data_IF_411318346779
#
_entry.id   IF_411318346779
#
_cell.length_a   1.000
_cell.length_b   1.000
_cell.length_c   1.000
_cell.angle_alpha   90.00
_cell.angle_beta   90.00
_cell.angle_gamma   90.00
#
_symmetry.space_group_name_H-M   'P 1'
#
loop_
_entity.id
_entity.type
_entity.pdbx_description
1 polymer ?
#
# COMPACT_ATOMS: atom_id res chain seq x y z
N UNK A 1 0.76 1.83 -0.54
CA UNK A 1 -0.82 2.62 -0.99
C UNK A 1 -1.43 2.50 -2.18
N UNK A 2 -2.78 3.01 -2.04
CA UNK A 2 -3.48 2.33 -3.16
C UNK A 2 -3.70 3.09 -4.27
N UNK A 3 -3.68 2.21 -5.66
CA UNK A 3 -3.22 2.57 -6.61
C UNK A 3 -4.19 3.99 -7.15
N UNK A 4 -5.47 4.62 -6.33
CA UNK A 4 -5.33 5.59 -7.42
C UNK A 4 -5.13 6.63 -6.77
N UNK A 5 -4.38 6.23 -5.44
CA UNK A 5 -3.73 7.85 -5.02
C UNK A 5 -2.12 7.58 -5.41
N UNK A 6 -1.73 6.59 -5.75
CA UNK A 6 -0.82 6.49 -6.94
C UNK A 6 -0.37 6.77 -8.25
N UNK A 7 -1.49 6.67 -9.08
CA UNK A 7 -2.13 7.54 -10.14
C UNK A 7 -2.20 8.96 -9.93
N UNK A 8 -3.01 9.55 -8.70
CA UNK A 8 -2.45 10.92 -8.95
C UNK A 8 -2.17 11.69 -8.57
N UNK A 9 -0.97 11.08 -7.71
CA UNK A 9 0.17 11.58 -7.19
C UNK A 9 1.36 11.68 -8.52
N UNK A 10 1.30 10.52 -8.80
CA UNK A 10 1.91 10.42 -10.12
C UNK A 10 1.62 11.29 -11.28
N UNK A 11 0.52 11.78 -11.55
CA UNK A 11 0.00 12.58 -12.47
C UNK A 11 -0.13 13.92 -12.29
N UNK A 12 0.07 14.44 -10.81
CA UNK A 12 0.97 15.72 -10.05
C UNK A 12 1.92 15.94 -10.68
N UNK A 13 2.85 14.93 -10.28
CA UNK A 13 4.14 15.33 -10.61
C UNK A 13 4.19 15.55 -11.86
N UNK A 14 3.93 14.65 -12.83
CA UNK A 14 4.14 14.77 -14.43
C UNK A 14 3.51 16.35 -14.62
N UNK A 15 2.32 16.69 -13.84
CA UNK A 15 2.30 17.74 -14.31
C UNK A 15 3.10 19.13 -13.62
N UNK A 16 3.65 19.11 -12.46
CA UNK A 16 4.46 20.13 -12.23
C UNK A 16 5.71 20.04 -13.00
N UNK A 17 6.24 18.41 -13.44
CA UNK A 17 7.85 18.65 -14.20
C UNK A 17 7.37 18.98 -15.73
N UNK A 18 6.42 18.56 -16.43
CA UNK A 18 6.26 18.99 -17.90
C UNK A 18 4.93 19.49 -18.24
N UNK A 19 4.13 19.86 -17.46
CA UNK A 19 2.84 19.92 -17.93
C UNK A 19 2.79 21.59 -18.56
N UNK A 20 3.86 22.48 -18.32
CA UNK A 20 3.60 23.76 -18.73
C UNK A 20 3.96 23.56 -20.38
N UNK A 21 4.92 22.13 -20.71
CA UNK A 21 5.79 21.97 -21.71
C UNK A 21 4.66 21.09 -22.86
N UNK A 22 3.83 20.03 -22.69
CA UNK A 22 3.46 19.09 -22.96
C UNK A 22 1.54 18.58 -22.39
N UNK A 23 1.49 19.35 -21.88
CA UNK A 23 0.04 19.89 -21.02
C UNK A 23 -0.63 17.96 -20.53
N UNK A 24 -1.88 18.20 -21.16
CA UNK A 24 -1.86 16.27 -20.46
C UNK A 24 -1.21 15.24 -20.56
N UNK A 25 -0.42 15.28 -21.22
CA UNK A 25 0.65 14.53 -21.76
C UNK A 25 1.32 13.84 -20.56
N UNK A 26 1.57 15.52 -20.09
CA UNK A 26 2.75 14.93 -18.47
C UNK A 26 1.84 14.36 -17.72
N UNK A 27 0.35 14.77 -17.53
CA UNK A 27 -0.38 14.32 -16.47
C UNK A 27 -0.41 12.35 -16.55
N UNK A 28 -0.72 12.24 -17.98
CA UNK A 28 -1.26 10.77 -17.87
C UNK A 28 0.16 9.94 -18.34
N UNK A 29 1.38 10.47 -18.52
CA UNK A 29 2.70 9.63 -18.09
C UNK A 29 2.71 9.25 -16.83
N UNK A 30 2.83 10.85 -15.98
CA UNK A 30 2.76 10.59 -14.46
C UNK A 30 2.22 9.49 -13.85
N UNK A 31 0.71 9.08 -14.25
CA UNK A 31 0.07 8.37 -13.79
C UNK A 31 0.69 6.84 -14.17
N UNK A 32 1.20 6.74 -15.42
CA UNK A 32 1.63 5.64 -15.96
C UNK A 32 2.66 5.57 -14.72
N UNK A 33 3.95 6.44 -14.54
CA UNK A 33 4.95 6.06 -13.91
C UNK A 33 4.36 5.79 -12.78
N UNK A 34 3.95 6.41 -11.84
CA UNK A 34 3.12 6.29 -10.81
C UNK A 34 2.78 5.01 -10.68
N UNK A 35 2.46 4.31 -11.59
CA UNK A 35 1.81 2.65 -11.49
C UNK A 35 3.04 1.88 -11.49
N UNK A 36 4.01 1.89 -12.48
CA UNK A 36 5.00 0.93 -12.73
C UNK A 36 5.52 0.40 -11.44
N UNK A 37 5.78 0.43 -10.09
CA UNK A 37 6.64 -0.45 -9.03
C UNK A 37 5.76 -1.11 -8.72
N UNK A 38 4.55 -0.39 -8.58
CA UNK A 38 3.30 -1.96 -8.04
C UNK A 38 3.24 -3.08 -9.14
N UNK A 39 3.47 -2.64 -10.75
CA UNK A 39 3.54 -4.15 -11.39
C UNK A 39 4.31 -5.50 -11.33
N UNK A 40 4.89 -4.81 -9.99
CA UNK A 40 6.12 -6.28 -9.32
C UNK A 40 4.62 -7.43 -8.95
N UNK A 41 3.42 -6.54 -8.59
CA UNK A 41 2.21 -7.91 -8.16
C UNK A 41 2.10 -9.10 -8.57
N UNK A 42 2.26 -9.39 -10.46
CA UNK A 42 3.17 -9.79 -11.61
C UNK A 42 3.67 -11.06 -11.11
N UNK A 43 4.35 -10.54 -10.19
CA UNK A 43 5.53 -11.88 -9.52
C UNK A 43 4.72 -12.84 -8.60
N UNK A 44 3.40 -12.70 -8.10
CA UNK A 44 2.34 -13.75 -7.51
C UNK A 44 2.40 -14.80 -8.35
N UNK A 45 2.35 -14.73 -9.87
CA UNK A 45 1.66 -15.63 -10.79
C UNK A 45 2.92 -16.86 -11.01
N UNK A 46 4.11 -16.25 -10.43
CA UNK A 46 5.46 -17.18 -11.15
C UNK A 46 6.17 -17.40 -9.87
N UNK A 47 5.97 -16.69 -8.63
CA UNK A 47 6.86 -17.25 -7.38
C UNK A 47 5.59 -17.92 -6.13
N UNK A 48 6.49 -18.47 -5.26
CA UNK A 48 5.36 -19.16 -4.24
C UNK A 48 5.08 -17.82 -3.31
N UNK A 49 3.84 -17.84 -2.61
CA UNK A 49 3.30 -16.66 -1.84
C UNK A 49 3.95 -15.77 -1.53
N UNK A 50 4.77 -16.37 -0.53
CA UNK A 50 5.81 -15.75 0.69
C UNK A 50 6.84 -15.16 -0.20
N UNK A 51 7.49 -15.92 -1.45
CA UNK A 51 8.72 -15.09 -1.81
C UNK A 51 8.33 -13.73 -2.78
N UNK A 52 7.08 -13.87 -3.33
CA UNK A 52 6.19 -12.66 -4.08
C UNK A 52 6.16 -11.53 -3.07
N UNK A 53 5.72 -11.98 -2.26
CA UNK A 53 5.38 -10.80 -1.07
C UNK A 53 6.35 -9.99 -0.58
N UNK A 54 7.77 -10.81 -0.41
CA UNK A 54 8.83 -10.35 -0.29
C UNK A 54 9.55 -9.35 -0.97
N UNK A 55 9.07 -9.86 -2.32
CA UNK A 55 9.91 -9.01 -3.42
C UNK A 55 9.15 -7.84 -3.76
N UNK A 56 7.76 -7.77 -3.12
CA UNK A 56 6.49 -7.06 -3.54
C UNK A 56 7.00 -6.05 -2.92
N UNK A 57 7.36 -4.58 -3.06
CA UNK A 57 7.25 -3.43 -2.61
C UNK A 57 9.30 -3.60 -2.04
N UNK A 58 9.70 -4.44 -2.62
CA UNK A 58 11.21 -4.68 -2.74
C UNK A 58 12.25 -3.72 -3.51
N UNK A 59 13.04 -4.68 -4.50
CA UNK A 59 13.48 -3.47 -5.52
C UNK A 59 12.75 -3.01 -6.48
N UNK A 60 11.50 -3.19 -7.08
CA UNK A 60 10.73 -2.02 -7.98
C UNK A 60 10.76 -0.34 -6.84
N UNK A 61 10.58 -0.48 -5.21
CA UNK A 61 10.51 0.31 -4.64
C UNK A 61 12.15 1.17 -4.44
N UNK A 62 12.57 0.92 -4.47
CA UNK A 62 13.94 1.36 -4.53
C UNK A 62 14.18 2.33 -5.45
N UNK A 63 15.43 2.91 -4.58
CA UNK A 63 15.63 4.70 -5.29
C UNK A 63 16.69 4.07 -6.17
N UNK A 64 17.25 2.95 -6.17
CA UNK A 64 18.41 2.62 -7.24
C UNK A 64 17.17 1.83 -8.53
N UNK A 65 16.41 1.20 -8.24
CA UNK A 65 15.43 0.84 -9.34
C UNK A 65 14.92 2.26 -10.16
N UNK A 66 14.42 3.25 -8.91
CA UNK A 66 14.04 4.77 -10.19
C UNK A 66 14.94 4.78 -10.68
N UNK A 67 16.43 5.26 -10.22
CA UNK A 67 17.63 5.68 -11.01
C UNK A 67 18.13 5.00 -12.23
N UNK A 68 18.05 3.46 -12.07
CA UNK A 68 17.94 2.78 -13.00
C UNK A 68 17.01 2.84 -14.66
N UNK A 69 15.75 3.05 -14.18
CA UNK A 69 14.96 2.65 -14.91
C UNK A 69 14.24 4.19 -15.62
N UNK A 70 14.36 5.35 -14.73
CA UNK A 70 14.03 6.82 -15.14
C UNK A 70 14.51 6.83 -16.78
N UNK A 71 15.70 7.34 -16.44
CA UNK A 71 16.11 7.49 -18.03
C UNK A 71 16.16 6.22 -19.07
N UNK A 72 15.86 4.75 -18.94
CA UNK A 72 15.24 3.85 -19.78
C UNK A 72 13.89 4.06 -20.69
N UNK A 73 13.02 4.45 -19.41
CA UNK A 73 11.68 4.80 -19.49
C UNK A 73 11.39 6.29 -20.44
N UNK A 74 12.33 7.26 -19.64
CA UNK A 74 11.93 8.40 -20.83
C UNK A 74 12.69 8.15 -21.94
N UNK A 75 14.07 7.55 -22.33
CA UNK A 75 14.79 7.41 -23.65
C UNK A 75 13.43 6.81 -24.66
N UNK A 76 12.86 5.49 -23.70
CA UNK A 76 11.86 4.46 -25.07
C UNK A 76 10.60 5.01 -25.47
N UNK A 77 10.68 6.42 -24.26
CA UNK A 77 8.92 6.80 -24.29
C UNK A 77 9.29 8.31 -25.43
N UNK A 78 10.62 8.52 -25.80
CA UNK A 78 11.07 9.68 -26.79
C UNK A 78 10.51 8.63 -28.07
N UNK A 79 11.77 7.77 -28.22
CA UNK A 79 11.92 7.12 -29.37
C UNK A 79 10.40 6.55 -30.01
N UNK A 80 9.74 6.09 -28.99
CA UNK A 80 8.41 5.17 -29.60
C UNK A 80 7.64 5.38 -28.50
N UNK A 81 6.53 6.17 -28.17
CA UNK A 81 5.46 6.20 -26.98
C UNK A 81 4.59 5.37 -26.93
N UNK A 82 4.17 5.07 -28.46
CA UNK A 82 2.85 3.88 -28.66
C UNK A 82 3.57 2.09 -28.14
N UNK A 83 4.78 2.15 -28.47
CA UNK A 83 5.40 0.96 -27.63
C UNK A 83 5.32 0.69 -26.44
N UNK A 84 5.97 1.60 -25.97
CA UNK A 84 5.75 1.44 -24.49
C UNK A 84 4.64 1.96 -23.38
N UNK A 85 3.49 2.66 -24.28
CA UNK A 85 1.97 2.08 -23.92
C UNK A 85 1.48 0.83 -24.30
N UNK A 86 1.75 -0.08 -25.08
CA UNK A 86 1.04 -1.00 -25.41
C UNK A 86 1.98 -2.52 -24.38
N UNK A 87 3.35 -2.35 -24.09
CA UNK A 87 3.87 -2.61 -23.13
C UNK A 87 3.77 -2.40 -21.84
N UNK A 88 2.89 -1.11 -21.42
CA UNK A 88 2.30 -0.96 -20.36
C UNK A 88 0.96 -1.65 -20.04
N UNK A 89 0.51 -1.88 -21.18
CA UNK A 89 -1.32 -1.67 -21.30
C UNK A 89 -1.23 -3.57 -20.96
N UNK A 90 -0.20 -4.33 -22.06
CA UNK A 90 0.08 -5.76 -21.64
C UNK A 90 0.38 -6.23 -20.44
N UNK A 91 0.72 -5.14 -19.67
CA UNK A 91 1.52 -5.62 -18.26
C UNK A 91 0.21 -5.61 -17.46
N UNK A 92 -0.31 -4.20 -17.40
CA UNK A 92 -1.91 -4.21 -16.35
C UNK A 92 -3.36 -5.28 -16.82
N UNK A 93 -3.05 -5.47 -18.44
CA UNK A 93 -4.32 -6.45 -18.75
C UNK A 93 -3.48 -7.60 -18.50
N UNK A 94 -2.49 -8.40 -17.84
CA UNK A 94 -1.46 -9.18 -17.90
C UNK A 94 -2.52 -9.80 -16.14
N UNK A 95 -2.12 -8.57 -15.52
CA UNK A 95 -2.79 -8.65 -14.09
C UNK A 95 -4.09 -9.36 -13.91
N UNK A 96 -5.34 -8.86 -14.94
CA UNK A 96 -6.75 -9.18 -14.73
C UNK A 96 -6.42 -10.91 -15.71
N UNK A 97 -6.16 -10.90 -16.88
CA UNK A 97 -5.89 -12.00 -17.39
C UNK A 97 -5.52 -13.41 -16.93
N UNK A 98 -4.44 -13.00 -15.96
CA UNK A 98 -3.85 -14.16 -14.91
C UNK A 98 -4.75 -14.49 -13.70
N UNK A 99 -5.79 -13.15 -12.82
CA UNK A 99 -6.49 -13.32 -11.91
C UNK A 99 -7.43 -14.12 -12.08
N UNK A 100 -8.13 -14.43 -13.75
CA UNK A 100 -9.70 -14.99 -14.08
C UNK A 100 -8.97 -16.45 -14.13
N UNK A 101 -9.80 -17.36 -13.65
CA UNK A 101 -10.42 -18.60 -13.84
C UNK A 101 -10.96 -19.03 -15.29
N UNK A 102 -11.76 -18.23 -16.07
CA UNK A 102 -12.36 -18.31 -16.91
C UNK A 102 -11.73 -18.62 -17.99
N UNK A 103 -12.15 -19.52 -18.45
CA UNK A 103 -11.06 -19.64 -20.24
C UNK A 103 -11.29 -18.32 -21.59
N UNK A 104 -12.69 -18.65 -21.11
CA UNK A 104 -14.03 -17.71 -21.94
C UNK A 104 -13.30 -16.22 -21.84
N UNK A 105 -13.68 -15.60 -20.48
CA UNK A 105 -13.05 -14.11 -20.11
C UNK A 105 -11.36 -14.19 -20.34
N UNK A 106 -10.61 -15.16 -20.26
CA UNK A 106 -8.96 -14.86 -20.98
C UNK A 106 -8.96 -14.69 -22.38
N UNK A 107 -9.78 -15.37 -22.88
CA UNK A 107 -9.90 -14.95 -24.71
C UNK A 107 -10.25 -13.73 -25.21
N UNK A 108 -11.20 -13.45 -24.05
CA UNK A 108 -12.22 -11.71 -24.47
C UNK A 108 -10.96 -11.08 -24.01
N UNK A 109 -10.49 -10.97 -22.30
CA UNK A 109 -9.65 -9.92 -22.37
C UNK A 109 -8.32 -9.57 -22.91
N UNK A 110 -8.13 -10.95 -24.09
CA UNK A 110 -6.58 -11.21 -24.88
C UNK A 110 -7.16 -10.29 -26.13
N UNK A 111 -7.99 -10.34 -26.39
CA UNK A 111 -8.57 -9.84 -27.81
C UNK A 111 -9.06 -8.77 -27.25
N UNK A 112 -9.39 -7.97 -26.73
CA UNK A 112 -9.67 -7.09 -26.17
C UNK A 112 -8.30 -6.20 -25.99
N UNK A 113 -7.16 -6.61 -25.51
CA UNK A 113 -5.82 -6.24 -24.93
C UNK A 113 -5.05 -5.85 -26.33
N UNK A 114 -4.99 -7.19 -27.64
CA UNK A 114 -4.48 -6.99 -28.90
C UNK A 114 -5.32 -5.63 -29.13
N UNK A 115 -6.65 -5.53 -29.52
CA UNK A 115 -7.30 -4.89 -30.16
C UNK A 115 -6.98 -3.17 -29.67
N UNK A 116 -6.63 -2.77 -28.25
CA UNK A 116 -6.47 -1.69 -27.83
C UNK A 116 -4.50 -1.19 -28.16
N UNK A 117 -3.81 -2.32 -28.30
CA UNK A 117 -2.43 -2.39 -28.43
C UNK A 117 -2.65 -1.91 -30.01
N UNK A 118 -3.32 -2.21 -30.88
CA UNK A 118 -3.51 -2.10 -32.23
C UNK A 118 -3.87 -0.97 -32.73
N UNK A 119 -4.59 -0.07 -31.95
CA UNK A 119 -5.44 0.98 -31.85
C UNK A 119 -4.56 2.30 -31.22
N UNK A 120 -3.70 1.76 -30.35
CA UNK A 120 -2.42 2.64 -29.95
C UNK A 120 -1.20 2.96 -30.80
N UNK A 121 -1.10 1.49 -31.21
CA UNK A 121 0.21 1.75 -32.53
C UNK A 121 -0.64 2.42 -34.01
N UNK A 122 -1.71 2.43 -33.81
CA UNK A 122 -1.53 3.14 -34.91
C UNK A 122 -2.36 5.17 -34.46
N UNK A 123 -2.86 5.08 -33.59
CA UNK A 123 -2.93 6.78 -32.97
C UNK A 123 -1.93 7.23 -32.34
N UNK A 124 -1.63 6.70 -31.58
CA UNK A 124 -0.74 7.36 -30.57
C UNK A 124 0.69 7.41 -31.53
N UNK A 125 0.79 9.08 -32.16
CA UNK A 125 2.23 9.43 -32.65
C UNK A 125 3.19 9.82 -31.57
N UNK A 126 4.44 9.81 -31.56
CA UNK A 126 5.36 10.29 -30.50
C UNK A 126 5.74 10.95 -29.48
N UNK A 127 6.26 11.16 -28.76
CA UNK A 127 6.36 11.87 -27.28
C UNK A 127 6.82 13.38 -27.63
N UNK A 128 6.24 13.76 -28.54
CA UNK A 128 6.98 15.31 -28.64
C UNK A 128 6.47 16.34 -28.06
N UNK A 129 7.56 17.04 -28.07
CA UNK A 129 7.52 18.92 -27.39
C UNK A 129 8.12 18.22 -26.25
N UNK A 130 8.79 16.96 -25.88
CA UNK A 130 9.80 17.26 -24.21
C UNK A 130 11.22 16.25 -25.04
N UNK A 131 12.31 16.38 -25.05
CA UNK A 131 13.44 15.37 -24.92
C UNK A 131 13.86 14.73 -24.01
N UNK A 132 14.46 13.28 -24.27
CA UNK A 132 14.47 12.26 -23.37
C UNK A 132 15.03 12.67 -22.06
N UNK A 133 15.80 13.65 -21.82
CA UNK A 133 16.40 14.09 -20.59
C UNK A 133 15.08 14.27 -19.52
N UNK A 134 14.46 15.33 -20.33
CA UNK A 134 13.22 15.94 -19.89
C UNK A 134 12.03 14.90 -19.39
N UNK A 135 11.80 13.52 -20.11
CA UNK A 135 10.97 12.70 -19.99
C UNK A 135 11.67 11.65 -19.31
N UNK A 136 12.76 11.61 -18.95
CA UNK A 136 13.27 10.94 -17.77
C UNK A 136 13.43 11.61 -16.62
N UNK A 137 13.46 12.67 -16.13
CA UNK A 137 12.89 13.94 -14.88
C UNK A 137 11.95 13.64 -14.72
N UNK A 138 10.49 13.02 -15.40
CA UNK A 138 9.32 12.91 -14.81
C UNK A 138 9.22 11.60 -14.66
N UNK A 139 9.82 10.81 -14.92
CA UNK A 139 9.66 8.95 -14.75
C UNK A 139 10.61 9.40 -13.43
N UNK A 140 12.12 9.74 -13.59
CA UNK A 140 12.86 9.63 -12.18
C UNK A 140 11.23 10.47 -11.00
N UNK A 141 10.78 11.74 -10.76
CA UNK A 141 10.24 11.71 -9.87
C UNK A 141 8.98 10.99 -9.38
N UNK A 142 8.39 10.20 -10.69
CA UNK A 142 7.02 9.53 -10.76
C UNK A 142 7.52 8.29 -9.77
N UNK A 143 8.54 7.90 -10.05
CA UNK A 143 9.17 6.43 -9.80
C UNK A 143 9.26 6.59 -8.11
N UNK A 144 10.16 7.60 -7.79
CA UNK A 144 10.52 7.99 -6.72
C UNK A 144 9.76 8.41 -5.69
N UNK A 145 9.02 9.24 -6.10
CA UNK A 145 7.65 9.82 -5.10
C UNK A 145 6.83 8.71 -4.80
N UNK A 146 6.67 7.48 -5.66
CA UNK A 146 5.82 6.18 -5.14
C UNK A 146 6.63 5.29 -4.23
N UNK A 147 7.71 4.67 -3.77
CA UNK A 147 7.81 4.10 -2.96
C UNK A 147 7.98 5.33 -1.45
N UNK A 148 8.16 6.76 -1.70
CA UNK A 148 8.38 7.80 -0.64
C UNK A 148 7.08 7.31 -0.08
N UNK A 149 5.69 7.68 -0.72
CA UNK A 149 4.31 7.80 -0.21
C UNK A 149 4.07 6.11 0.28
N UNK A 150 5.03 5.55 0.11
CA UNK A 150 4.42 3.80 0.68
C UNK A 150 5.05 3.77 1.71
N UNK A 151 6.48 4.59 2.22
CA UNK A 151 6.85 4.30 3.41
C UNK A 151 6.07 4.93 4.32
N UNK A 152 5.03 5.42 4.08
CA UNK A 152 4.42 6.29 5.30
C UNK A 152 3.05 5.39 6.05
N UNK A 153 2.43 4.45 4.48
CA UNK A 153 1.93 3.05 5.07
C UNK A 153 2.26 2.21 6.15
N UNK A 154 1.78 1.06 6.56
CA UNK A 154 1.29 0.26 7.25
C UNK A 154 2.87 -1.20 6.48
N UNK A 155 2.92 -1.08 5.10
CA UNK A 155 3.41 -2.13 4.49
C UNK A 155 4.76 -1.45 4.61
N UNK A 156 5.14 0.01 4.30
CA UNK A 156 6.69 0.29 3.81
C UNK A 156 7.06 0.02 2.83
N UNK A 157 8.48 -0.07 2.78
CA UNK A 157 9.19 -0.08 1.57
C UNK A 157 10.71 -0.47 1.46
N UNK A 158 11.42 -1.52 0.28
CA UNK A 158 12.94 -1.74 1.08
C UNK A 158 13.70 -0.24 -0.41
N UNK A 159 13.15 0.99 0.75
CA UNK A 159 13.29 2.14 -0.44
C UNK A 159 15.33 1.85 -0.47
N UNK A 160 15.83 1.87 0.27
CA UNK A 160 17.40 1.17 0.45
C UNK A 160 17.62 0.20 -0.36
N UNK A 161 16.81 -0.83 -0.87
CA UNK A 161 17.55 -2.01 -1.19
C UNK A 161 18.40 -1.74 -2.55
N UNK A 162 19.81 -3.10 -2.13
CA UNK A 162 19.54 -4.11 -1.91
C UNK A 162 19.95 -4.62 -0.11
N UNK A 163 19.85 -2.84 0.64
CA UNK A 163 19.97 -3.30 1.87
C UNK A 163 18.74 -3.81 2.80
N UNK A 164 19.17 -4.63 3.76
CA UNK A 164 17.50 -5.29 4.17
C UNK A 164 16.67 -3.79 5.18
N UNK A 165 16.57 -2.93 5.03
CA UNK A 165 16.01 -1.61 5.58
C UNK A 165 14.91 -1.56 5.18
N UNK A 166 13.09 -2.27 5.71
CA UNK A 166 12.45 -1.70 5.61
C UNK A 166 11.79 -0.33 6.70
N UNK A 167 11.56 0.96 5.41
CA UNK A 167 10.44 1.87 6.10
C UNK A 167 9.69 2.10 6.10
N UNK A 168 8.66 2.21 7.26
CA UNK A 168 7.24 2.50 7.72
C UNK A 168 7.12 2.89 8.68
N UNK A 169 6.61 4.27 8.49
CA UNK A 169 6.10 5.12 9.58
C UNK A 169 4.80 4.97 10.25
N UNK A 170 4.09 4.22 9.09
CA UNK A 170 2.80 3.83 9.86
C UNK A 170 1.60 4.98 10.62
N UNK A 171 1.32 6.19 9.62
CA UNK A 171 0.72 7.16 9.90
C UNK A 171 -0.19 7.97 9.07
N UNK A 172 -0.29 6.72 7.90
CA UNK A 172 -1.87 6.81 6.86
C UNK A 172 -1.96 5.65 6.51
N UNK A 173 -3.12 5.12 6.12
CA UNK A 173 -3.90 4.11 5.96
C UNK A 173 -4.23 3.92 4.50
N UNK A 174 -3.54 2.78 4.18
CA UNK A 174 -3.30 2.25 2.34
C UNK A 174 -4.41 3.33 1.59
N UNK A 175 -5.63 2.87 2.22
CA UNK A 175 -6.78 4.10 1.59
C UNK A 175 -7.32 4.90 2.41
N UNK A 176 -6.89 6.22 2.39
CA UNK A 176 -7.49 7.33 3.07
C UNK A 176 -7.98 8.47 2.07
N UNK A 177 -10.14 8.82 2.00
CA UNK A 177 -10.38 9.40 1.08
C UNK A 177 -10.03 11.00 1.37
N UNK A 178 -10.04 11.53 2.53
CA UNK A 178 -9.64 12.27 2.65
C UNK A 178 -8.03 12.61 2.72
N UNK A 179 -6.93 12.27 2.12
CA UNK A 179 -5.80 12.39 1.58
C UNK A 179 -6.01 12.50 -0.26
N UNK A 180 -6.74 11.60 -0.59
CA UNK A 180 -6.97 10.93 -2.04
C UNK A 180 -8.03 12.22 -2.63
N UNK A 181 -8.95 12.43 -2.45
CA UNK A 181 -10.41 12.90 -3.21
C UNK A 181 -10.19 14.49 -3.11
N UNK A 182 -9.50 15.09 -2.12
CA UNK A 182 -9.06 16.90 -2.25
C UNK A 182 -7.97 16.72 -2.83
N UNK A 183 -6.46 15.66 -2.97
CA UNK A 183 -5.47 16.00 -4.21
C UNK A 183 -6.11 15.59 -5.76
N UNK A 184 -6.70 14.48 -5.42
CA UNK A 184 -7.24 14.26 -6.90
C UNK A 184 -8.41 15.40 -7.48
N UNK A 185 -8.95 15.92 -6.78
CA UNK A 185 -10.14 17.32 -7.52
C UNK A 185 -9.49 18.47 -8.06
N UNK A 186 -8.06 18.71 -7.35
CA UNK A 186 -7.17 19.43 -7.81
C UNK A 186 -6.21 19.35 -9.21
N UNK A 187 -5.68 18.05 -9.33
CA UNK A 187 -5.40 17.24 -10.37
C UNK A 187 -6.26 16.77 -11.80
N UNK A 188 -7.91 16.15 -11.20
CA UNK A 188 -8.56 16.32 -12.26
C UNK A 188 -9.39 17.99 -12.73
N UNK A 189 -9.77 18.87 -11.79
CA UNK A 189 -9.56 20.85 -12.19
C UNK A 189 -7.91 20.95 -13.16
N UNK A 190 -6.93 20.98 -12.88
CA UNK A 190 -6.16 21.06 -13.52
C UNK A 190 -6.06 20.83 -15.37
N UNK A 191 -6.44 19.56 -15.31
CA UNK A 191 -6.48 19.19 -16.96
C UNK A 191 -7.33 19.91 -17.76
N UNK A 192 -8.24 20.38 -17.19
CA UNK A 192 -9.24 21.33 -18.23
C UNK A 192 -8.62 22.55 -18.57
N UNK A 193 -7.30 22.99 -18.19
CA UNK A 193 -6.80 24.27 -17.83
C UNK A 193 -5.83 24.16 -19.19
N UNK A 194 -5.61 24.95 -20.43
CA UNK A 194 -4.58 25.16 -20.89
C UNK A 194 -2.90 25.31 -20.68
N UNK A 195 -2.20 24.31 -20.90
CA UNK A 195 -0.96 24.56 -20.76
C UNK A 195 -0.07 26.26 -20.69
N UNK A 196 -0.50 26.79 -21.46
CA UNK A 196 -0.02 28.27 -21.35
C UNK A 196 -1.04 28.79 -20.08
N UNK A 197 -2.22 28.40 -19.24
CA UNK A 197 -3.03 29.37 -18.44
C UNK A 197 -1.91 28.92 -17.28
N UNK A 198 -1.72 29.86 -16.29
CA UNK A 198 -0.77 29.49 -14.74
C UNK A 198 -2.00 29.55 -13.59
N UNK A 199 -3.05 29.61 -14.24
CA UNK A 199 -3.92 28.99 -12.87
C UNK A 199 -4.08 27.09 -13.04
N UNK A 200 -3.61 26.64 -14.09
CA UNK A 200 -3.56 25.24 -14.18
C UNK A 200 -2.13 24.93 -13.44
N UNK A 201 -0.93 25.24 -13.33
CA UNK A 201 0.28 25.27 -12.33
C UNK A 201 -0.21 25.67 -11.04
N UNK A 202 -1.02 26.27 -10.64
CA UNK A 202 -1.64 26.88 -9.33
C UNK A 202 -2.14 25.96 -8.59
N UNK A 203 -3.15 25.82 -9.38
CA UNK A 203 -4.19 24.52 -8.91
C UNK A 203 -3.31 22.97 -8.33
N UNK A 204 -2.42 22.72 -9.90
CA UNK A 204 -1.67 21.23 -9.20
C UNK A 204 -0.58 21.82 -8.28
N UNK A 205 -0.25 23.01 -7.77
CA UNK A 205 0.37 23.16 -7.22
C UNK A 205 -0.52 23.09 -5.46
N UNK A 206 -1.78 23.44 -5.50
CA UNK A 206 -2.34 23.43 -4.13
C UNK A 206 -2.88 22.27 -3.82
N UNK A 207 -3.27 20.85 -5.23
CA UNK A 207 -3.05 19.74 -4.67
C UNK A 207 -1.99 19.12 -4.27
N UNK A 208 -1.19 19.15 -4.27
CA UNK A 208 0.60 19.07 -4.12
C UNK A 208 0.89 19.19 -2.41
N UNK A 209 0.43 20.66 -2.44
CA UNK A 209 0.40 21.42 -1.20
C UNK A 209 -0.93 20.97 0.12
N UNK A 210 -1.76 20.65 -0.41
CA UNK A 210 -2.98 19.77 0.35
C UNK A 210 -2.20 18.04 0.92
N UNK A 211 -1.64 17.64 -0.27
CA UNK A 211 -1.03 16.09 0.01
C UNK A 211 0.11 16.10 1.09
N UNK A 212 0.91 17.35 0.79
CA UNK A 212 1.88 17.12 1.50
C UNK A 212 1.80 17.79 2.77
N UNK A 213 1.04 18.66 2.82
CA UNK A 213 0.25 19.15 4.63
C UNK A 213 -0.80 18.15 5.32
N UNK A 214 -1.34 17.33 4.62
CA UNK A 214 -2.01 16.55 5.31
C UNK A 214 -0.72 15.25 5.80
N UNK A 215 -0.20 14.94 4.85
CA UNK A 215 1.05 13.85 5.86
C UNK A 215 1.86 14.13 6.38
N UNK A 216 2.38 15.35 6.62
CA UNK A 216 2.52 16.17 7.56
C UNK A 216 1.73 16.07 9.07
N UNK A 217 0.55 16.65 8.90
CA UNK A 217 -0.36 16.75 9.83
C UNK A 217 -0.83 15.26 10.60
N UNK A 218 -0.33 14.18 9.63
CA UNK A 218 -0.66 12.92 9.94
C UNK A 218 0.40 12.34 11.31
N UNK A 219 1.45 12.60 10.90
CA UNK A 219 2.76 12.80 11.95
C UNK A 219 2.17 13.20 13.12
N UNK A 220 1.36 14.19 12.69
CA UNK A 220 1.05 14.83 14.68
C UNK A 220 0.00 14.11 14.98
N UNK A 221 -0.91 13.90 14.44
CA UNK A 221 -1.98 12.83 14.91
C UNK A 221 -0.97 11.82 15.44
N UNK A 222 -0.37 11.09 14.58
CA UNK A 222 0.40 9.85 15.40
C UNK A 222 0.87 9.88 16.82
N UNK A 223 1.88 11.12 16.93
CA UNK A 223 2.39 11.53 18.14
C UNK A 223 1.37 11.71 19.15
N UNK A 224 0.20 12.30 18.82
CA UNK A 224 -0.64 12.43 19.77
C UNK A 224 -0.89 11.15 20.11
N UNK A 225 -1.61 10.37 19.10
CA UNK A 225 -2.27 9.13 19.79
C UNK A 225 -1.08 7.86 20.32
N UNK A 226 0.25 7.98 20.18
CA UNK A 226 1.01 7.20 20.65
C UNK A 226 1.32 7.62 21.96
N UNK A 227 1.45 9.18 21.95
CA UNK A 227 2.11 9.15 23.72
C UNK A 227 0.13 9.28 24.35
N UNK A 228 -0.79 9.30 24.18
CA UNK A 228 -1.86 8.75 24.65
C UNK A 228 -1.67 7.68 25.26
N UNK A 229 -1.66 6.87 24.45
CA UNK A 229 -1.63 5.27 24.56
C UNK A 229 -0.67 4.81 25.65
N UNK A 230 0.85 5.61 25.13
CA UNK A 230 1.76 5.43 26.33
C UNK A 230 1.28 5.48 27.85
N UNK A 231 0.84 6.98 27.74
CA UNK A 231 0.70 7.38 29.15
C UNK A 231 -0.70 6.49 29.59
N UNK A 232 -1.66 5.73 28.67
CA UNK A 232 -2.82 5.05 29.39
C UNK A 232 -2.01 3.74 29.98
N UNK A 233 -0.99 3.19 29.28
CA UNK A 233 -0.30 1.99 29.39
C UNK A 233 0.77 2.10 30.60
N UNK A 234 1.23 2.86 31.22
CA UNK A 234 1.44 3.89 32.35
C UNK A 234 0.70 3.54 33.71
N UNK A 235 -0.64 4.30 33.47
CA UNK A 235 -1.22 4.82 34.15
C UNK A 235 -2.23 3.23 34.90
N UNK A 236 -2.53 2.05 33.83
CA UNK A 236 -2.83 1.05 33.70
C UNK A 236 -1.63 -0.08 34.46
N UNK A 237 0.09 0.54 34.72
CA UNK A 237 1.26 -0.30 34.68
C UNK A 237 1.49 -1.59 34.13
N UNK A 238 0.91 -1.87 32.95
CA UNK A 238 1.04 -2.41 31.57
C UNK A 238 2.92 -2.56 31.21
N UNK A 239 3.51 -3.90 31.55
CA UNK A 239 5.05 -3.58 31.33
C UNK A 239 4.66 -4.02 30.05
N UNK A 240 5.78 -3.39 28.80
CA UNK A 240 5.47 -4.11 27.54
C UNK A 240 6.71 -3.75 27.25
N UNK A 241 7.38 -4.58 25.74
CA UNK A 241 8.34 -4.08 25.11
C UNK A 241 8.71 -3.38 24.15
N UNK A 242 7.34 -3.55 23.48
CA UNK A 242 7.55 -2.75 22.30
C UNK A 242 5.67 -2.31 22.30
N UNK A 243 5.30 -1.17 21.45
CA UNK A 243 4.46 0.20 21.15
C UNK A 243 3.80 -0.25 19.40
N UNK A 244 3.06 -0.33 19.04
CA UNK A 244 2.87 0.24 17.66
C UNK A 244 1.48 0.81 17.69
N UNK A 245 1.61 1.88 16.84
CA UNK A 245 0.76 2.91 16.76
C UNK A 245 0.31 3.05 15.02
N UNK A 246 -1.25 3.00 14.49
CA UNK A 246 -1.31 2.70 13.10
C UNK A 246 -2.62 3.63 13.31
N UNK A 247 -2.97 4.31 12.39
CA UNK A 247 -4.49 4.63 11.86
C UNK A 247 -5.40 3.16 11.18
N UNK A 248 -6.42 2.98 11.68
CA UNK A 248 -7.77 2.60 11.01
C UNK A 248 -8.22 2.67 9.73
N UNK A 249 -9.03 1.73 9.16
CA UNK A 249 -9.26 2.05 7.55
C UNK A 249 -9.68 3.45 7.66
N UNK A 250 -9.28 4.16 6.16
CA UNK A 250 -10.68 4.87 5.59
C UNK A 250 -10.02 6.59 6.72
N UNK A 251 -9.10 6.43 7.39
CA UNK A 251 -9.00 7.68 8.01
C UNK A 251 -7.77 7.88 9.14
N UNK A 252 -7.60 8.88 9.51
CA UNK A 252 -6.19 9.14 9.99
C UNK A 252 -6.75 9.51 11.82
N UNK A 253 -7.92 9.44 12.32
CA UNK A 253 -8.57 9.91 13.44
C UNK A 253 -8.03 8.82 14.44
N UNK A 254 -8.73 7.93 14.27
CA UNK A 254 -9.27 6.27 14.74
C UNK A 254 -8.02 5.66 14.21
N UNK A 255 -7.37 5.45 15.93
CA UNK A 255 -5.39 4.56 16.07
C UNK A 255 -5.99 3.25 16.58
N UNK A 256 -5.56 2.01 15.53
CA UNK A 256 -5.30 1.00 16.62
C UNK A 256 -3.44 1.23 17.35
N UNK A 257 -3.63 -0.08 18.18
CA UNK A 257 -2.78 -0.20 18.72
C UNK A 257 -2.05 -1.71 19.08
N UNK A 258 -1.38 -2.11 18.73
CA UNK A 258 -0.80 -3.62 19.21
C UNK A 258 0.78 -3.36 20.43
N UNK A 259 0.81 -3.61 21.46
CA UNK A 259 1.46 -3.73 22.89
C UNK A 259 1.54 -5.17 22.94
N UNK A 260 2.94 -5.22 22.71
CA UNK A 260 4.02 -6.66 23.10
C UNK A 260 4.25 -6.70 24.44
N UNK A 261 3.52 -7.39 24.99
CA UNK A 261 3.46 -7.98 26.70
C UNK A 261 4.48 -8.72 27.33
N UNK A 262 5.03 -9.72 26.04
CA UNK A 262 5.80 -10.65 26.50
C UNK A 262 5.33 -11.96 26.16
N UNK A 263 3.83 -12.76 26.65
CA UNK A 263 3.35 -13.92 26.44
C UNK A 263 1.92 -13.37 25.50
N UNK A 264 1.82 -12.31 25.28
CA UNK A 264 0.79 -11.71 25.11
C UNK A 264 0.98 -10.54 24.05
N UNK A 265 -0.22 -10.03 23.08
CA UNK A 265 -0.36 -8.92 22.39
C UNK A 265 -1.69 -8.33 23.23
N UNK A 266 -1.47 -7.18 24.01
CA UNK A 266 -3.02 -6.17 24.02
C UNK A 266 -3.01 -5.52 22.75
N UNK A 267 -4.13 -5.49 22.43
CA UNK A 267 -5.14 -4.58 21.16
C UNK A 267 -5.72 -3.70 21.72
N UNK A 268 -5.75 -2.80 21.45
CA UNK A 268 -6.60 -1.54 21.45
C UNK A 268 -7.15 -0.38 20.29
N UNK A 269 -7.96 0.34 20.66
CA UNK A 269 -8.71 1.79 20.24
C UNK A 269 -8.04 2.80 20.78
N UNK A 270 -7.89 4.10 20.08
CA UNK A 270 -8.12 5.38 20.26
C UNK A 270 -8.34 6.39 19.17
N UNK A 271 -9.29 7.13 19.89
CA UNK A 271 -9.74 8.21 18.40
C UNK A 271 -8.89 9.78 19.30
N UNK A 272 -8.17 10.13 18.33
CA UNK A 272 -7.67 11.42 19.02
C UNK A 272 -9.07 12.54 19.91
N UNK A 273 -10.26 12.14 19.44
CA UNK A 273 -11.45 12.81 20.29
C UNK A 273 -11.76 12.06 21.56
N UNK A 274 -10.59 11.16 22.03
CA UNK A 274 -11.40 10.57 23.21
C UNK A 274 -11.10 11.41 24.44
N UNK A 275 -11.82 11.31 25.31
CA UNK A 275 -11.43 12.01 26.65
C UNK A 275 -11.49 11.09 27.91
N UNK A 276 -11.70 10.00 27.61
CA UNK A 276 -10.79 8.74 28.59
C UNK A 276 -9.49 8.78 28.67
N UNK A 277 -9.38 9.12 29.97
CA UNK A 277 -7.96 8.79 30.07
C UNK A 277 -7.10 7.70 29.56
N UNK A 278 -7.78 6.50 29.76
CA UNK A 278 -7.38 5.16 29.41
C UNK A 278 -8.13 3.96 28.02
N UNK A 279 -7.20 3.99 27.76
CA UNK A 279 -7.14 2.95 26.35
C UNK A 279 -7.93 1.27 27.00
N UNK A 280 -9.16 0.72 25.89
CA UNK A 280 -9.36 -0.12 26.22
C UNK A 280 -9.23 -1.19 25.17
N UNK A 281 -8.41 -2.29 26.28
CA UNK A 281 -7.34 -3.60 25.98
C UNK A 281 -7.93 -5.04 25.58
N UNK A 282 -7.66 -5.56 24.81
CA UNK A 282 -8.44 -7.11 25.08
C UNK A 282 -6.77 -7.70 24.20
N UNK A 283 -6.66 -8.28 25.38
CA UNK A 283 -5.11 -9.25 25.22
C UNK A 283 -5.46 -10.72 24.39
N UNK A 284 -4.50 -11.04 23.44
CA UNK A 284 -4.20 -11.72 22.45
C UNK A 284 -3.18 -12.40 22.97
N UNK A 285 -3.24 -13.91 23.28
CA UNK A 285 -2.39 -15.07 23.98
C UNK A 285 -1.83 -15.26 21.86
N UNK A 286 -0.27 -14.88 22.13
CA UNK A 286 1.03 -15.37 21.05
C UNK A 286 1.16 -16.63 20.44
N UNK A 287 0.30 -17.74 21.20
CA UNK A 287 0.70 -18.93 21.38
C UNK A 287 1.63 -19.41 20.53
N UNK A 288 3.00 -18.92 20.19
CA UNK A 288 4.30 -19.36 19.65
C UNK A 288 4.62 -20.59 20.24
N UNK A 289 4.26 -21.31 21.46
CA UNK A 289 4.40 -22.81 21.73
C UNK A 289 3.79 -23.71 20.74
N UNK A 290 2.63 -23.28 19.92
CA UNK A 290 1.41 -23.96 18.97
C UNK A 290 2.65 -24.63 17.66
N UNK A 291 4.21 -23.17 17.32
CA UNK A 291 4.29 -24.24 16.41
C UNK A 291 5.58 -25.20 16.36
N UNK A 292 5.51 -25.71 17.72
CA UNK A 292 6.45 -27.16 18.43
C UNK A 292 7.90 -27.38 17.13
N UNK A 293 7.65 -28.55 16.79
CA UNK A 293 9.07 -28.53 15.80
C UNK A 293 8.84 -27.61 14.63
N UNK A 294 8.10 -26.33 13.94
CA UNK A 294 8.62 -25.84 13.19
C UNK A 294 8.83 -24.45 13.50
N UNK A 295 8.61 -24.20 15.12
CA UNK A 295 9.15 -22.80 15.42
C UNK A 295 10.40 -22.45 15.04
N UNK A 296 11.42 -23.49 14.68
CA UNK A 296 12.89 -23.09 13.75
C UNK A 296 13.18 -23.27 12.25
N UNK A 297 11.97 -23.30 12.01
CA UNK A 297 12.13 -23.58 10.04
C UNK A 297 11.61 -22.43 9.42
N UNK A 298 12.47 -22.15 8.18
CA UNK A 298 13.17 -21.22 7.96
C UNK A 298 11.91 -19.94 7.33
N UNK A 299 10.81 -21.14 6.94
CA UNK A 299 9.53 -20.26 6.28
C UNK A 299 8.95 -19.78 7.57
N UNK A 300 9.33 -19.76 8.74
CA UNK A 300 8.50 -19.36 10.25
C UNK A 300 9.56 -18.25 10.37
N UNK A 301 10.59 -18.41 10.07
CA UNK A 301 11.44 -16.89 10.08
C UNK A 301 11.42 -16.08 9.10
N UNK A 302 11.28 -16.33 8.06
CA UNK A 302 10.99 -15.23 7.06
C UNK A 302 9.27 -14.39 7.11
N UNK A 303 8.12 -15.41 8.03
CA UNK A 303 6.99 -14.76 8.13
C UNK A 303 6.71 -13.94 9.25
N UNK A 304 7.70 -14.27 10.31
CA UNK A 304 8.40 -13.50 11.29
C UNK A 304 8.82 -12.22 10.80
N UNK A 305 10.28 -12.50 10.22
CA UNK A 305 10.41 -10.76 9.66
C UNK A 305 9.39 -10.07 8.57
N UNK A 306 8.79 -11.08 8.45
CA UNK A 306 7.32 -10.12 7.68
C UNK A 306 6.93 -9.18 8.06
N UNK A 307 5.91 -9.80 9.10
CA UNK A 307 5.14 -9.20 10.27
C UNK A 307 6.09 -8.51 11.12
N UNK A 308 7.30 -8.04 11.11
CA UNK A 308 8.01 -7.27 12.09
C UNK A 308 7.66 -8.04 13.77
N UNK A 309 8.08 -8.90 13.39
CA UNK A 309 7.58 -9.97 14.67
C UNK A 309 6.47 -9.68 15.48
N UNK A 310 5.81 -9.43 14.79
CA UNK A 310 4.38 -8.68 15.15
C UNK A 310 3.13 -9.78 14.73
N UNK A 311 3.31 -11.02 15.16
CA UNK A 311 2.72 -12.32 15.19
C UNK A 311 1.88 -13.36 16.28
N UNK A 312 0.95 -14.00 16.15
CA UNK A 312 0.28 -15.21 16.92
C UNK A 312 -0.08 -16.14 16.46
N UNK A 313 -0.27 -17.56 16.86
CA UNK A 313 -0.38 -18.19 15.88
C UNK A 313 -1.57 -18.80 16.98
N UNK A 314 -2.74 -19.50 15.59
CA UNK A 314 -3.90 -19.91 15.92
C UNK A 314 -4.52 -21.02 15.27
N UNK A 315 -4.54 -22.02 16.06
CA UNK A 315 -5.51 -23.47 15.81
C UNK A 315 -6.67 -23.39 15.06
N UNK A 316 -7.28 -23.63 14.63
CA UNK A 316 -7.96 -23.62 13.77
C UNK A 316 -8.44 -24.80 12.64
N UNK A 317 -9.84 -25.70 13.17
CA UNK A 317 -10.47 -26.96 12.51
C UNK A 317 -8.83 -27.60 12.17
N UNK A 318 -7.66 -27.93 12.95
CA UNK A 318 -6.36 -28.66 12.60
C UNK A 318 -5.54 -28.12 11.87
N UNK A 319 -5.64 -27.19 11.29
CA UNK A 319 -4.29 -26.08 10.89
C UNK A 319 -4.16 -25.34 11.72
N UNK A 320 -2.79 -25.02 11.74
CA UNK A 320 -1.76 -23.93 12.03
C UNK A 320 -1.62 -22.92 11.67
N UNK A 321 -2.43 -21.79 11.83
CA UNK A 321 -2.28 -20.31 11.54
C UNK A 321 -1.33 -19.09 12.43
N UNK A 322 -0.69 -18.54 11.31
CA UNK A 322 0.19 -17.52 11.57
C UNK A 322 -0.55 -16.53 10.86
N UNK A 323 -0.97 -15.67 12.10
CA UNK A 323 -1.70 -14.26 11.36
C UNK A 323 -1.14 -13.22 11.76
N UNK A 324 -0.78 -12.03 11.24
CA UNK A 324 0.15 -10.65 10.84
C UNK A 324 -0.81 -9.70 11.88
N UNK A 325 -0.10 -9.13 12.77
CA UNK A 325 -0.87 -8.59 13.38
C UNK A 325 -0.83 -6.88 13.17
N UNK A 326 0.24 -6.73 12.18
CA UNK A 326 0.36 -5.26 11.01
C UNK A 326 -1.02 -4.85 10.86
N UNK A 327 -2.07 -5.58 10.61
CA UNK A 327 -3.22 -5.35 9.71
C UNK A 327 -4.63 -5.23 10.76
N UNK A 328 -4.37 -5.76 12.02
CA UNK A 328 -5.26 -6.02 12.83
C UNK A 328 -6.51 -6.82 12.38
N UNK A 329 -7.88 -6.77 13.10
CA UNK A 329 -8.48 -7.36 12.51
C UNK A 329 -10.13 -6.57 12.20
N UNK A 330 -11.10 -7.23 11.20
CA UNK A 330 -11.65 -6.24 10.87
C UNK A 330 -12.70 -5.30 11.85
N UNK A 331 -12.75 -4.23 12.36
CA UNK A 331 -13.84 -4.07 13.53
C UNK A 331 -12.89 -4.21 14.92
N UNK A 332 -13.42 -3.62 16.31
CA UNK A 332 -13.25 -4.09 17.05
C UNK A 332 -12.66 -4.87 17.23
N UNK A 333 -11.53 -5.03 18.19
CA UNK A 333 -10.17 -6.31 18.47
C UNK A 333 -11.56 -7.45 19.15
N UNK A 334 -11.11 -8.40 19.38
CA UNK A 334 -11.54 -9.60 20.14
C UNK A 334 -10.81 -10.94 19.98
N UNK A 335 -10.81 -11.79 21.09
CA UNK A 335 -9.85 -12.75 21.05
C UNK A 335 -10.16 -13.68 19.94
N UNK A 336 -11.14 -14.04 19.60
CA UNK A 336 -11.55 -15.27 18.86
C UNK A 336 -11.80 -14.85 17.12
N UNK A 337 -11.76 -13.93 16.94
CA UNK A 337 -11.57 -13.13 15.55
C UNK A 337 -10.58 -13.19 14.69
N UNK A 338 -10.78 -13.50 12.92
CA UNK A 338 -9.65 -13.91 12.27
C UNK A 338 -8.98 -12.65 11.55
N UNK A 339 -7.55 -12.48 12.35
CA UNK A 339 -6.95 -11.76 11.64
C UNK A 339 -7.16 -11.32 10.36
N UNK A 340 -6.96 -9.79 9.40
CA UNK A 340 -7.12 -9.89 8.25
C UNK A 340 -6.46 -10.52 7.24
N UNK A 341 -5.05 -10.38 7.77
CA UNK A 341 -3.66 -11.72 7.10
C UNK A 341 -3.69 -12.75 7.78
N UNK A 342 -3.45 -13.96 7.78
CA UNK A 342 -3.14 -15.16 8.06
C UNK A 342 -2.22 -15.85 7.17
N UNK A 343 -1.65 -16.72 7.42
CA UNK A 343 -0.94 -17.75 6.53
C UNK A 343 -1.11 -19.23 6.81
N UNK A 344 -1.72 -20.13 6.34
CA UNK A 344 -1.35 -21.78 6.45
C UNK A 344 -0.41 -21.97 6.66
N UNK A 345 0.25 -23.45 7.70
CA UNK A 345 1.46 -23.60 8.13
C UNK A 345 0.92 -25.26 7.81
N UNK A 346 0.85 -25.73 6.31
CA UNK A 346 1.16 -26.71 5.92
C UNK A 346 2.05 -27.60 6.17
N UNK A 347 2.03 -28.77 6.77
CA UNK A 347 3.13 -30.22 7.18
C UNK A 347 3.20 -30.49 6.04
N UNK A 348 4.38 -30.45 4.79
CA UNK A 348 4.87 -31.74 3.49
C UNK A 348 5.99 -32.48 4.11
N UNK A 349 5.44 -33.28 5.31
CA UNK A 349 6.63 -34.76 5.12
C UNK A 349 7.76 -33.60 6.61
N UNK A 350 9.29 -33.48 6.15
CA UNK A 350 10.04 -32.46 7.09
C UNK A 350 10.44 -31.19 6.14
N UNK A 351 8.95 -30.51 6.04
CA UNK A 351 9.04 -29.19 4.95
C UNK A 351 7.52 -28.46 5.52
N UNK A 352 7.76 -27.70 5.44
CA UNK A 352 6.46 -26.57 5.97
C UNK A 352 6.06 -25.47 4.58
N UNK A 353 5.31 -26.00 4.00
CA UNK A 353 4.72 -25.14 2.57
C UNK A 353 3.36 -23.81 3.62
N UNK A 354 3.80 -23.17 3.42
CA UNK A 354 2.95 -21.95 3.61
C UNK A 354 2.01 -21.24 2.65
N UNK A 355 0.93 -21.07 2.94
CA UNK A 355 0.25 -20.88 1.78
C UNK A 355 -0.91 -19.15 2.32
N UNK A 356 -0.76 -18.45 1.90
CA UNK A 356 -1.28 -17.42 2.13
C UNK A 356 -3.57 -17.27 2.14
N UNK A 357 -3.74 -17.41 3.44
CA UNK A 357 -5.34 -17.03 2.96
C UNK A 357 -5.74 -15.51 2.80
N UNK A 358 -6.39 -15.11 1.64
CA UNK A 358 -6.62 -14.50 1.15
C UNK A 358 -7.81 -14.10 2.04
N UNK A 359 -7.58 -12.64 2.63
CA UNK A 359 -8.61 -11.64 3.12
C UNK A 359 -10.02 -12.16 3.21
N UNK A 360 -10.58 -12.51 3.50
CA UNK A 360 -12.16 -12.70 4.08
C UNK A 360 -12.22 -10.71 3.52
N UNK A 361 -12.37 -10.66 3.08
CA UNK A 361 -13.13 -9.07 3.14
C UNK A 361 -14.68 -8.83 3.22
N UNK A 362 -15.58 -8.55 4.42
CA UNK A 362 -16.56 -8.46 4.37
C UNK A 362 -17.33 -7.77 4.01
N UNK A 363 -18.36 -8.16 3.53
CA UNK A 363 -19.16 -7.67 2.45
C UNK A 363 -21.11 -7.63 2.61
N UNK A 364 -21.89 -7.08 2.29
CA UNK A 364 -23.06 -6.75 2.68
C UNK A 364 -23.20 -6.25 3.86
N UNK A 365 -24.34 -6.85 4.87
CA UNK A 365 -24.10 -6.46 6.54
C UNK A 365 -23.10 -6.35 6.87
N UNK A 366 -22.08 -7.44 6.67
CA UNK A 366 -21.12 -7.16 7.76
C UNK A 366 -20.07 -6.23 7.62
N UNK A 367 -19.99 -5.44 6.42
CA UNK A 367 -19.15 -4.34 5.90
C UNK A 367 -19.93 -3.40 6.45
N UNK A 368 -21.15 -3.14 6.47
CA UNK A 368 -22.03 -1.90 7.36
C UNK A 368 -21.69 -2.05 8.24
N UNK A 369 -21.83 -3.06 9.32
CA UNK A 369 -21.58 -3.43 10.72
C UNK A 369 -19.81 -3.06 11.18
N UNK A 370 -18.75 -3.25 10.78
CA UNK A 370 -17.56 -3.01 10.83
C UNK A 370 -17.68 -1.72 10.77
N UNK A 371 -18.04 -1.14 9.44
CA UNK A 371 -17.95 0.93 9.43
C UNK A 371 -18.60 1.33 10.32
N UNK A 372 -19.64 0.68 10.95
CA UNK A 372 -20.48 1.88 11.52
C UNK A 372 -19.56 1.21 13.22
N UNK A 373 -18.69 0.24 13.39
CA UNK A 373 -18.02 0.06 14.71
C UNK A 373 -16.85 1.58 14.71
N UNK A 374 -16.32 0.96 13.86
CA UNK A 374 -15.35 2.53 13.70
C UNK A 374 -15.83 3.89 13.28
N UNK A 375 -16.47 3.77 12.81
CA UNK A 375 -17.04 5.39 12.34
C UNK A 375 -17.81 6.01 14.11
N UNK A 376 -18.55 4.85 15.01
CA UNK A 376 -18.84 5.08 16.61
C UNK A 376 -17.89 5.58 17.28
N UNK A 377 -16.41 4.24 17.52
CA UNK A 377 -15.56 4.81 17.91
C UNK A 377 -14.36 5.66 17.36
N UNK A 378 -14.29 6.33 16.09
CA UNK A 378 -13.94 7.42 15.57
C UNK A 378 -14.62 8.73 16.49
N UNK A 379 -15.53 8.67 16.61
CA UNK A 379 -16.20 9.89 18.11
C UNK A 379 -15.81 10.38 18.59
N UNK A 380 -14.96 9.22 19.22
CA UNK A 380 -14.78 9.14 20.87
C UNK A 380 -15.33 8.87 21.84
N UNK A 381 -14.86 8.65 23.07
CA UNK A 381 -15.55 7.61 24.32
C UNK A 381 -15.49 9.00 25.34
#
# INVERSE_FOLDING_TARGET
MDSLTQIVLGAAVGELVLGRKVGNKAILWGAIAGTIPDLDVLNRYFLDDLRANELHRGITHSILFSMAMAPLLGHWLKRNAASLLSVFTALVMAVFILSTDSVAAKLVLCAVTVGIIALLQWKVKGADGASAKEWSWLFWWALVTHPLLDCHTTWGTQLFWPFPIRVAYNNIFVVDPSYTLPFLVCVAIAMFFKRSDPRRARINGIGLLISSAYMVLTFVFKYNAHTHIAASLDRQRLRYSTLSTRPTPFNAILWTTNVNCGDHYALGYHSLLDTKPEVDLVEIPKNHQLLGPWADHENVHRLAHLSDDNYVIQLRRDTLLFCDLRFGQFGAPAVDKPFVYSYKLIPEGSDLRVELIPPERPTGAEFKRVMSELWERMKGE
#
